data_IF_225298496680
#
_entry.id   IF_225298496680
#
_cell.length_a   1.000
_cell.length_b   1.000
_cell.length_c   1.000
_cell.angle_alpha   90.00
_cell.angle_beta   90.00
_cell.angle_gamma   90.00
#
_symmetry.space_group_name_H-M   'P 1'
#
loop_
_entity.id
_entity.type
_entity.pdbx_description
1 polymer ?
#
# COMPACT_ATOMS: atom_id res chain seq x y z
N UNK A 1 -2.01 -11.81 10.06
CA UNK A 1 -0.49 -11.37 9.90
C UNK A 1 -0.53 -10.31 9.17
N UNK A 2 0.25 -10.34 7.57
CA UNK A 2 0.56 -9.74 6.74
C UNK A 2 -0.09 -8.27 7.00
N UNK A 3 -0.99 -8.39 7.13
CA UNK A 3 -2.06 -7.00 6.88
C UNK A 3 -1.74 -5.35 8.25
N UNK A 4 -1.72 -6.93 9.43
CA UNK A 4 -1.14 -5.50 10.65
C UNK A 4 0.77 -5.10 10.84
N UNK A 5 1.07 -6.03 10.26
CA UNK A 5 2.95 -6.25 9.58
C UNK A 5 3.23 -5.07 8.68
N UNK A 6 2.40 -5.20 7.20
CA UNK A 6 2.60 -4.17 6.27
C UNK A 6 3.68 -2.89 6.85
N UNK A 7 3.25 -2.14 7.40
CA UNK A 7 3.89 -0.52 7.55
C UNK A 7 4.33 -0.76 8.72
N UNK A 8 5.05 -1.91 8.95
CA UNK A 8 6.01 -1.77 10.33
C UNK A 8 6.89 -1.47 10.49
N UNK A 9 7.95 -1.67 9.09
CA UNK A 9 9.14 -0.21 9.00
C UNK A 9 9.10 1.01 8.97
N UNK A 10 7.63 1.33 9.11
CA UNK A 10 7.85 3.00 9.22
C UNK A 10 8.75 3.31 10.72
N UNK A 11 8.62 2.43 11.49
CA UNK A 11 9.79 2.15 12.57
C UNK A 11 10.86 3.09 12.52
N UNK A 12 11.79 2.44 11.39
CA UNK A 12 12.86 2.55 11.32
C UNK A 12 13.54 4.12 10.17
N UNK A 13 11.57 4.76 9.77
CA UNK A 13 11.93 6.04 9.05
C UNK A 13 11.87 6.89 10.30
N UNK A 14 12.67 8.08 9.97
CA UNK A 14 12.64 9.15 10.48
C UNK A 14 11.31 10.16 10.59
N UNK A 15 10.73 10.95 11.72
CA UNK A 15 9.54 11.39 11.82
C UNK A 15 9.61 12.95 10.86
N UNK A 16 10.65 13.40 10.78
CA UNK A 16 10.77 14.12 9.23
C UNK A 16 10.14 13.85 8.30
N UNK A 17 10.28 12.73 7.58
CA UNK A 17 9.89 12.48 6.57
C UNK A 17 8.46 11.60 7.04
N UNK A 18 7.88 11.07 7.91
CA UNK A 18 7.05 10.44 8.38
C UNK A 18 5.60 11.57 8.87
N UNK A 19 6.27 12.22 9.62
CA UNK A 19 5.47 13.57 9.60
C UNK A 19 5.31 14.91 8.80
N UNK A 20 6.14 14.89 7.85
CA UNK A 20 6.33 16.10 6.96
C UNK A 20 4.51 16.35 6.43
N UNK A 21 4.58 17.97 6.63
CA UNK A 21 3.31 18.43 6.35
C UNK A 21 3.51 18.72 4.48
N UNK A 22 2.35 18.14 4.06
CA UNK A 22 2.39 18.33 2.20
C UNK A 22 2.68 17.20 1.72
N UNK A 23 2.83 17.17 0.47
CA UNK A 23 3.61 16.18 -0.50
C UNK A 23 5.47 15.73 -0.27
N UNK A 24 5.55 14.61 -0.18
CA UNK A 24 6.86 14.28 -0.53
C UNK A 24 7.73 14.99 -1.52
N UNK A 25 8.97 15.02 -1.55
CA UNK A 25 9.54 14.91 -3.23
C UNK A 25 9.80 13.59 -3.21
N UNK A 26 10.90 13.34 -4.41
CA UNK A 26 10.68 11.93 -5.19
C UNK A 26 11.80 11.41 -4.59
N UNK A 27 12.85 12.32 -3.57
CA UNK A 27 14.10 11.86 -3.30
C UNK A 27 13.63 11.18 -1.42
N UNK A 28 12.80 11.87 -1.06
CA UNK A 28 12.06 11.47 0.47
C UNK A 28 11.34 10.62 -0.23
N UNK A 29 10.55 10.61 -1.32
CA UNK A 29 9.56 9.39 -1.47
C UNK A 29 10.53 8.04 -1.48
N UNK A 30 11.60 8.74 -1.85
CA UNK A 30 13.02 6.93 -1.91
C UNK A 30 13.26 6.39 -0.95
N UNK A 31 13.44 7.56 0.31
CA UNK A 31 13.72 6.88 1.88
C UNK A 31 12.07 6.45 2.78
N UNK A 32 11.41 6.97 2.12
CA UNK A 32 9.80 6.14 2.34
C UNK A 32 9.79 5.18 1.74
N UNK A 33 9.92 4.47 0.25
CA UNK A 33 9.82 3.06 0.31
C UNK A 33 10.61 2.13 1.00
N UNK A 34 11.94 2.57 1.95
CA UNK A 34 12.51 1.84 2.62
C UNK A 34 11.92 1.11 3.51
N UNK A 35 10.96 1.78 3.80
CA UNK A 35 9.52 1.07 4.84
C UNK A 35 9.84 -0.85 4.92
N UNK A 36 9.35 -1.00 3.22
CA UNK A 36 9.35 -2.23 2.74
C UNK A 36 10.74 -2.86 3.21
N UNK A 37 11.46 -2.70 3.02
CA UNK A 37 12.79 -3.43 3.48
C UNK A 37 13.31 -3.40 4.78
N UNK A 38 12.97 -2.11 5.67
CA UNK A 38 13.00 -2.08 6.73
C UNK A 38 11.93 -3.63 7.30
N UNK A 39 11.02 -3.52 7.24
CA UNK A 39 9.84 -4.28 7.85
C UNK A 39 10.07 -5.85 7.43
N UNK A 40 10.32 -6.13 6.13
CA UNK A 40 11.19 -7.32 5.84
C UNK A 40 12.24 -7.84 6.96
N UNK A 41 13.10 -7.17 6.97
CA UNK A 41 14.30 -7.17 8.16
C UNK A 41 13.42 -7.36 9.45
N UNK A 42 12.70 -6.95 9.74
CA UNK A 42 11.95 -6.74 11.56
C UNK A 42 11.40 -8.25 11.65
N UNK A 43 10.25 -8.56 10.52
CA UNK A 43 9.95 -9.71 10.77
C UNK A 43 10.71 -10.99 10.51
N UNK A 44 11.95 -10.87 9.47
CA UNK A 44 12.59 -11.68 9.25
C UNK A 44 13.42 -12.24 10.64
N UNK A 45 13.44 -11.10 11.92
CA UNK A 45 14.06 -11.86 12.84
C UNK A 45 13.06 -12.59 13.75
N UNK A 46 12.23 -13.08 13.34
CA UNK A 46 10.97 -13.97 13.90
C UNK A 46 10.79 -15.18 13.19
N UNK A 47 11.09 -16.59 13.37
CA UNK A 47 10.10 -17.76 12.31
C UNK A 47 8.66 -17.57 12.34
N UNK A 48 7.86 -16.78 13.38
CA UNK A 48 6.46 -16.78 13.54
C UNK A 48 6.01 -15.96 12.65
N UNK A 49 7.18 -14.78 12.69
CA UNK A 49 6.53 -13.23 11.80
C UNK A 49 6.39 -13.23 10.22
N UNK A 50 7.20 -14.78 9.64
CA UNK A 50 7.43 -14.63 8.46
C UNK A 50 6.37 -14.79 7.52
N UNK A 51 5.30 -15.52 8.12
CA UNK A 51 4.14 -15.68 7.44
C UNK A 51 3.36 -14.40 6.82
N UNK A 52 3.86 -13.16 6.93
CA UNK A 52 3.43 -11.78 6.53
C UNK A 52 4.13 -11.29 5.63
N UNK A 53 5.43 -12.19 5.20
CA UNK A 53 6.28 -11.37 4.49
C UNK A 53 5.73 -11.15 3.12
N UNK A 54 4.92 -11.90 2.27
CA UNK A 54 4.34 -11.66 0.89
C UNK A 54 3.98 -10.27 1.42
N UNK A 55 3.27 -9.97 2.23
CA UNK A 55 2.29 -8.80 2.57
C UNK A 55 3.10 -7.43 2.35
N UNK A 56 4.14 -7.81 3.27
CA UNK A 56 5.11 -7.08 3.68
C UNK A 56 5.62 -5.93 2.73
N UNK A 57 6.55 -7.29 2.15
CA UNK A 57 7.46 -7.23 0.79
C UNK A 57 6.63 -6.64 -0.05
N UNK A 58 5.32 -6.81 -0.45
CA UNK A 58 4.92 -6.36 -2.10
C UNK A 58 3.27 -5.75 -2.11
N UNK A 59 2.73 -4.87 -0.64
CA UNK A 59 2.06 -4.85 -0.45
C UNK A 59 1.75 -3.48 -1.36
N UNK A 60 2.76 -2.55 -1.74
CA UNK A 60 3.34 -1.41 -2.59
C UNK A 60 3.65 -1.62 -4.24
N UNK A 61 3.57 -3.04 -4.79
CA UNK A 61 3.44 -3.90 -5.87
C UNK A 61 1.96 -3.53 -6.46
N UNK A 62 2.42 -2.94 -8.05
CA UNK A 62 1.01 -2.92 -8.89
C UNK A 62 0.58 -3.73 -9.42
N UNK A 63 -0.32 -4.14 -9.70
CA UNK A 63 -0.30 -5.15 -11.00
C UNK A 63 -0.04 -5.28 -12.57
N UNK A 64 -0.06 -3.49 -13.07
CA UNK A 64 1.04 -2.56 -13.97
C UNK A 64 2.58 -2.62 -13.93
N UNK A 65 3.14 -3.24 -12.93
CA UNK A 65 4.34 -3.24 -12.98
C UNK A 65 5.38 -1.92 -12.29
N UNK A 66 4.45 -1.16 -12.31
CA UNK A 66 4.68 0.63 -11.96
C UNK A 66 4.79 0.39 -10.13
N UNK A 67 5.01 -0.85 -9.74
CA UNK A 67 4.78 -0.54 -7.60
C UNK A 67 6.89 -0.63 -7.26
N UNK A 68 6.66 -1.18 -6.65
CA UNK A 68 7.87 -1.54 -5.62
C UNK A 68 7.60 -2.26 -4.59
N UNK A 69 9.06 -2.57 -3.60
CA UNK A 69 10.25 -2.48 -4.71
C UNK A 69 10.72 -3.24 -5.68
N UNK A 70 10.35 -4.43 -5.99
CA UNK A 70 10.76 -4.95 -7.00
C UNK A 70 10.38 -5.13 -8.28
N UNK A 71 9.25 -4.57 -8.50
CA UNK A 71 8.15 -4.10 -9.98
C UNK A 71 7.67 -5.49 -10.34
N UNK A 72 7.21 -6.13 -9.46
CA UNK A 72 6.53 -7.05 -9.72
C UNK A 72 5.07 -7.04 -10.75
N UNK A 73 4.89 -7.91 -11.66
CA UNK A 73 3.76 -7.99 -12.57
C UNK A 73 2.88 -8.88 -12.45
N UNK A 74 1.63 -8.88 -12.49
CA UNK A 74 0.51 -10.01 -12.47
C UNK A 74 0.56 -10.71 -11.61
N UNK A 75 0.76 -11.92 -11.98
CA UNK A 75 1.15 -13.08 -11.33
C UNK A 75 2.02 -13.28 -10.73
N UNK A 76 2.82 -12.51 -10.61
CA UNK A 76 4.29 -12.37 -10.04
C UNK A 76 4.11 -11.72 -8.49
N UNK A 77 3.24 -11.14 -8.27
CA UNK A 77 2.84 -10.59 -7.12
C UNK A 77 2.18 -12.04 -6.25
N UNK A 78 2.72 -11.56 -4.85
CA UNK A 78 1.80 -13.13 -3.93
C UNK A 78 0.29 -12.22 -3.82
N UNK A 79 -0.77 -13.77 -4.00
CA UNK A 79 -1.68 -13.62 -4.05
C UNK A 79 -2.65 -13.21 -2.52
N UNK A 80 -1.93 -13.14 -1.73
CA UNK A 80 -2.09 -12.60 -0.38
C UNK A 80 -2.10 -10.95 -0.65
N UNK A 81 -1.04 -10.51 -0.90
CA UNK A 81 0.00 -9.42 -1.58
C UNK A 81 -1.35 -8.40 -2.14
N UNK A 82 -1.71 -9.07 -3.60
CA UNK A 82 -2.65 -8.47 -4.20
C UNK A 82 -3.96 -8.18 -3.60
N UNK A 83 -4.56 -9.31 -2.79
CA UNK A 83 -6.11 -9.17 -1.99
C UNK A 83 -5.56 -8.17 -0.62
N UNK A 84 -4.52 -7.70 -0.20
CA UNK A 84 -4.17 -6.92 0.75
C UNK A 84 -4.17 -5.38 -0.35
N UNK A 85 -3.76 -5.49 -1.58
CA UNK A 85 -3.64 -4.35 -2.00
C UNK A 85 -4.65 -3.34 -1.88
N UNK A 86 -6.20 -4.24 -2.17
CA UNK A 86 -7.57 -4.11 -2.65
C UNK A 86 -7.97 -3.58 -1.03
N UNK A 87 -7.70 -3.93 -0.11
CA UNK A 87 -8.14 -3.78 1.41
C UNK A 87 -7.57 -2.59 1.72
N UNK A 88 -6.16 -2.35 1.52
CA UNK A 88 -5.58 -1.03 2.00
C UNK A 88 -5.96 0.04 1.37
N UNK A 89 -6.54 0.13 -0.13
CA UNK A 89 -7.03 1.23 -0.74
C UNK A 89 -8.10 1.41 -0.12
N UNK A 90 -9.45 0.23 -0.44
CA UNK A 90 -10.78 0.36 0.35
C UNK A 90 -10.55 1.04 1.64
N UNK A 91 -9.37 0.80 2.73
CA UNK A 91 -9.53 1.35 3.77
C UNK A 91 -9.20 2.74 3.70
N UNK A 92 -8.27 3.08 3.17
CA UNK A 92 -7.57 4.64 2.95
C UNK A 92 -9.00 5.45 1.89
N UNK A 93 -9.87 4.91 1.66
CA UNK A 93 -10.82 5.13 1.05
C UNK A 93 -11.74 5.33 1.94
N UNK A 94 -12.75 4.83 2.76
CA UNK A 94 -13.38 4.65 3.93
C UNK A 94 -13.20 5.57 5.07
N UNK A 95 -11.87 5.04 5.62
CA UNK A 95 -11.27 5.57 7.00
C UNK A 95 -11.40 7.31 7.31
N UNK A 96 -11.59 7.71 7.95
CA UNK A 96 -11.52 9.34 8.40
C UNK A 96 -9.92 9.69 8.71
N UNK A 97 -9.37 10.14 8.08
CA UNK A 97 -8.03 10.63 8.27
C UNK A 97 -8.43 12.21 8.41
N UNK A 98 -7.09 12.46 9.31
CA UNK A 98 -6.62 14.19 9.66
C UNK A 98 -7.11 15.51 8.74
N UNK A 99 -6.88 14.81 7.28
CA UNK A 99 -6.79 15.86 6.18
C UNK A 99 -8.14 15.15 5.43
N UNK A 100 -8.87 14.09 5.68
CA UNK A 100 -10.23 14.05 4.78
C UNK A 100 -10.86 13.18 5.50
N UNK A 101 -12.20 13.21 5.20
CA UNK A 101 -13.43 12.93 5.65
C UNK A 101 -13.91 11.84 5.00
N UNK A 102 -14.54 11.20 5.79
CA UNK A 102 -15.12 9.61 5.47
C UNK A 102 -16.06 9.85 4.13
N UNK A 103 -15.40 9.55 3.01
CA UNK A 103 -16.24 9.42 1.67
C UNK A 103 -17.27 8.21 1.55
N UNK A 104 -18.45 8.79 1.06
CA UNK A 104 -19.22 7.11 0.67
C UNK A 104 -18.46 6.27 -0.36
N UNK A 105 -18.56 5.43 -0.07
CA UNK A 105 -18.06 4.23 -1.34
C UNK A 105 -18.68 3.97 -2.74
N UNK A 106 -19.97 4.52 -2.65
CA UNK A 106 -21.04 4.53 -3.58
C UNK A 106 -20.47 4.83 -5.15
N UNK A 107 -19.56 6.25 -4.91
CA UNK A 107 -19.66 6.18 -6.20
C UNK A 107 -18.46 5.63 -7.16
N UNK A 108 -17.82 4.61 -6.04
CA UNK A 108 -16.56 3.81 -6.82
C UNK A 108 -17.15 2.51 -6.89
N UNK A 109 -18.14 1.92 -6.51
CA UNK A 109 -18.97 0.94 -7.33
C UNK A 109 -19.81 0.70 -8.33
N UNK A 110 -19.26 0.90 -9.70
CA UNK A 110 -20.06 0.28 -10.63
C UNK A 110 -19.92 -0.81 -10.93
N UNK A 111 -20.96 -1.43 -11.42
CA UNK A 111 -21.39 -2.80 -11.63
C UNK A 111 -20.26 -3.03 -13.22
N UNK A 112 -19.07 -3.82 -12.97
CA UNK A 112 -18.41 -4.17 -14.03
C UNK A 112 -19.25 -5.37 -14.44
N UNK A 113 -19.88 -5.47 -15.67
CA UNK A 113 -20.87 -6.52 -16.24
C UNK A 113 -19.88 -7.34 -16.87
N UNK A 114 -18.27 -7.24 -16.84
CA UNK A 114 -17.21 -8.06 -17.74
C UNK A 114 -16.18 -8.73 -16.39
N UNK A 115 -16.49 -10.11 -16.72
CA UNK A 115 -16.17 -11.31 -16.04
C UNK A 115 -14.90 -11.22 -15.43
N UNK A 116 -13.55 -10.87 -15.90
CA UNK A 116 -12.21 -10.66 -16.47
C UNK A 116 -11.76 -8.95 -16.16
N UNK A 117 -11.07 -9.19 -14.94
CA UNK A 117 -9.94 -7.63 -14.39
C UNK A 117 -10.75 -7.42 -13.30
N UNK A 118 -10.63 -7.58 -11.94
CA UNK A 118 -11.02 -6.37 -11.49
C UNK A 118 -9.48 -5.77 -11.72
N UNK A 119 -10.07 -4.25 -12.50
CA UNK A 119 -8.32 -3.63 -12.58
C UNK A 119 -8.69 -2.41 -11.57
N UNK A 120 -7.80 -3.01 -10.41
CA UNK A 120 -8.01 -2.35 -9.06
C UNK A 120 -7.89 -1.19 -9.60
N UNK A 121 -8.49 -0.25 -9.18
CA UNK A 121 -8.40 1.40 -9.47
C UNK A 121 -7.37 1.94 -8.09
N UNK A 122 -6.23 1.97 -8.90
CA UNK A 122 -4.97 2.90 -8.45
C UNK A 122 -5.19 4.25 -9.66
N UNK A 123 -6.53 4.22 -10.56
CA UNK A 123 -6.81 4.87 -11.22
C UNK A 123 -7.05 6.52 -10.69
N UNK A 124 -6.03 7.39 -10.49
CA UNK A 124 -5.97 8.51 -9.76
C UNK A 124 -7.61 8.98 -9.32
N UNK A 125 -7.51 8.57 -7.69
CA UNK A 125 -8.54 9.62 -6.94
C UNK A 125 -7.54 11.54 -6.84
N UNK A 126 -8.33 12.14 -7.80
CA UNK A 126 -7.67 13.61 -7.26
C UNK A 126 -7.27 13.79 -5.84
N UNK A 127 -6.27 14.19 -5.38
CA UNK A 127 -5.74 14.48 -3.81
C UNK A 127 -6.16 16.15 -4.05
N UNK A 128 -7.76 16.36 -3.57
CA UNK A 128 -7.98 17.42 -3.00
C UNK A 128 -7.06 18.70 -3.30
N UNK A 129 -6.93 19.38 -4.01
CA UNK A 129 -6.01 20.47 -4.06
C UNK A 129 -6.34 21.35 -3.04
N UNK A 130 -5.82 21.78 -1.83
CA UNK A 130 -5.91 22.81 -0.82
C UNK A 130 -4.48 23.86 -1.14
#
# INVERSE_FOLDING_TARGET
MGAFLHDVGKIGISDTFLLKPGRLTEDEMTVMRTHVGLGLDIIGRSAWLTMGADVVGSHHERYDGKGYPSGLTGHNIPVNARIFAIIDVFDALTSARPYKAVTSIRPYLTRSSRSDEICILKSTAPVAAN
#
